data_IF_588023025979
#
_entry.id   IF_588023025979
#
_cell.length_a   1.000
_cell.length_b   1.000
_cell.length_c   1.000
_cell.angle_alpha   90.00
_cell.angle_beta   90.00
_cell.angle_gamma   90.00
#
_symmetry.space_group_name_H-M   'P 1'
#
loop_
_entity.id
_entity.type
_entity.pdbx_description
1 polymer ?
#
# COMPACT_ATOMS: atom_id res chain seq x y z
N UNK A 1 -15.23 4.27 2.64
CA UNK A 1 -15.71 5.34 2.18
C UNK A 1 -15.27 6.05 1.09
N UNK A 2 -15.92 5.94 -0.28
CA UNK A 2 -14.73 6.49 -1.60
C UNK A 2 -14.71 7.67 -1.66
N UNK A 3 -13.63 7.99 -1.18
CA UNK A 3 -13.44 10.12 -1.39
C UNK A 3 -14.37 10.50 -3.00
N UNK A 4 -15.02 11.36 -3.13
CA UNK A 4 -15.31 11.71 -4.47
C UNK A 4 -14.19 12.66 -5.02
N UNK A 5 -13.89 12.46 -6.11
CA UNK A 5 -13.66 13.34 -7.09
C UNK A 5 -13.22 15.20 -7.13
N UNK A 6 -14.17 15.38 -6.39
CA UNK A 6 -14.51 16.95 -5.84
C UNK A 6 -13.03 17.44 -4.82
N UNK A 7 -13.11 18.95 -4.40
CA UNK A 7 -12.05 19.34 -3.76
C UNK A 7 -11.40 19.34 -2.43
N UNK A 8 -11.36 17.87 -1.83
CA UNK A 8 -11.80 18.01 -0.38
C UNK A 8 -10.43 17.87 0.31
N UNK A 9 -10.56 18.38 1.61
CA UNK A 9 -9.26 18.63 2.52
C UNK A 9 -9.38 18.09 4.37
N UNK A 10 -8.91 17.64 4.67
CA UNK A 10 -8.91 17.18 5.99
C UNK A 10 -8.87 18.82 6.81
N UNK A 11 -9.92 18.53 7.94
CA UNK A 11 -9.85 19.83 8.95
C UNK A 11 -9.83 19.60 10.24
N UNK A 12 -9.41 20.44 11.03
CA UNK A 12 -9.35 19.88 12.62
C UNK A 12 -10.70 20.78 12.91
N UNK A 13 -11.95 20.08 14.03
CA UNK A 13 -12.88 20.79 14.43
C UNK A 13 -12.86 21.70 15.60
N UNK A 14 -11.25 21.73 16.05
CA UNK A 14 -11.03 23.02 17.20
C UNK A 14 -10.10 24.26 16.72
N UNK A 15 -9.11 23.81 15.93
CA UNK A 15 -7.95 24.73 15.53
C UNK A 15 -8.15 25.27 13.84
N UNK A 16 -7.33 25.95 13.59
CA UNK A 16 -7.20 26.32 11.67
C UNK A 16 -6.30 25.21 11.06
N UNK A 17 -6.08 23.97 12.21
CA UNK A 17 -5.13 23.18 10.70
C UNK A 17 -6.42 22.58 9.71
N UNK A 18 -6.05 22.50 8.47
CA UNK A 18 -6.37 21.88 7.03
C UNK A 18 -5.18 21.53 6.46
N UNK A 19 -5.37 20.51 5.76
CA UNK A 19 -4.53 19.77 4.96
C UNK A 19 -5.17 18.93 3.61
N UNK A 20 -4.93 19.24 2.45
CA UNK A 20 -5.49 18.77 1.13
C UNK A 20 -5.48 17.05 1.08
N UNK A 21 -6.29 16.71 0.50
CA UNK A 21 -6.27 15.43 0.49
C UNK A 21 -5.83 15.25 -1.12
N UNK A 22 -4.89 13.75 -0.80
CA UNK A 22 -4.31 13.76 -2.36
C UNK A 22 -4.75 12.51 -2.96
N UNK A 23 -5.36 13.25 -3.85
CA UNK A 23 -6.45 12.20 -5.53
C UNK A 23 -5.90 11.66 -6.18
N UNK A 24 -4.06 11.55 -6.01
CA UNK A 24 -3.22 10.81 -7.05
C UNK A 24 -2.84 9.48 -6.64
N UNK A 25 -4.09 8.71 -7.72
CA UNK A 25 -3.75 7.35 -7.72
C UNK A 25 -2.00 6.75 -7.80
N UNK A 26 -1.79 6.34 -6.64
CA UNK A 26 -0.50 6.40 -6.12
C UNK A 26 -0.47 4.45 -5.96
N UNK A 27 0.74 3.87 -6.12
CA UNK A 27 0.88 2.27 -6.35
C UNK A 27 2.64 2.60 -5.38
N UNK A 28 2.65 1.83 -4.82
CA UNK A 28 3.88 2.10 -4.09
C UNK A 28 4.34 0.50 -4.60
N UNK A 29 6.20 0.40 -5.56
CA UNK A 29 6.43 -0.50 -5.41
C UNK A 29 7.40 -1.03 -4.74
N UNK A 30 8.01 -2.18 -4.08
CA UNK A 30 9.39 -2.38 -2.95
C UNK A 30 10.12 -2.98 -3.79
N UNK A 31 11.19 -2.96 -4.41
CA UNK A 31 11.83 -3.74 -4.74
C UNK A 31 12.85 -4.88 -3.97
N UNK A 32 12.26 -6.18 -3.96
CA UNK A 32 13.15 -7.16 -2.95
C UNK A 32 14.45 -7.81 -3.56
N UNK A 33 14.89 -8.68 -3.28
CA UNK A 33 15.91 -9.48 -3.61
C UNK A 33 15.72 -10.34 -4.85
N UNK A 34 16.64 -10.58 -5.79
CA UNK A 34 16.36 -11.55 -7.05
C UNK A 34 15.65 -10.34 -7.92
N UNK A 35 15.24 -8.97 -7.68
CA UNK A 35 14.45 -8.58 -8.89
C UNK A 35 12.88 -8.67 -8.69
N UNK A 36 12.76 -9.40 -7.64
CA UNK A 36 10.71 -9.55 -7.10
C UNK A 36 10.54 -7.94 -6.60
N UNK A 37 9.65 -7.23 -7.57
CA UNK A 37 8.60 -6.33 -6.98
C UNK A 37 7.43 -7.00 -6.54
N UNK A 38 7.27 -6.08 -5.55
CA UNK A 38 5.99 -6.18 -4.27
C UNK A 38 4.88 -4.73 -4.34
N UNK A 39 4.08 -4.61 -4.98
CA UNK A 39 3.24 -3.78 -5.01
C UNK A 39 2.12 -3.66 -3.79
N UNK A 40 2.06 -2.78 -3.00
CA UNK A 40 0.96 -2.04 -2.30
C UNK A 40 0.21 -0.99 -2.71
N UNK A 41 -0.85 -0.18 -2.06
CA UNK A 41 -1.49 0.98 -2.12
C UNK A 41 -0.91 1.71 -0.97
N UNK A 42 -1.05 3.24 -0.77
CA UNK A 42 -0.34 3.90 0.55
C UNK A 42 -1.84 4.04 0.75
N UNK A 43 -1.43 3.71 2.18
CA UNK A 43 -2.93 4.67 3.11
C UNK A 43 -2.75 5.76 3.89
N UNK A 44 -3.80 6.69 4.09
CA UNK A 44 -4.02 8.16 4.79
C UNK A 44 -3.12 7.77 6.17
N UNK A 45 -2.52 8.17 6.61
CA UNK A 45 -1.70 8.49 8.19
C UNK A 45 -1.39 9.85 8.28
N UNK A 46 -1.34 10.11 9.70
CA UNK A 46 -0.88 11.18 10.61
C UNK A 46 0.60 11.21 11.01
N UNK A 47 1.79 11.67 10.38
CA UNK A 47 3.10 11.45 10.41
C UNK A 47 3.42 12.46 11.31
N UNK A 48 4.09 12.39 13.09
CA UNK A 48 4.46 13.14 13.87
C UNK A 48 5.23 14.18 13.44
N UNK A 49 6.32 13.66 12.20
CA UNK A 49 7.85 14.61 11.90
C UNK A 49 6.94 15.54 11.39
N UNK A 50 6.30 14.83 10.26
CA UNK A 50 5.58 15.94 9.41
C UNK A 50 4.68 17.19 10.29
N UNK A 51 3.99 16.72 11.25
CA UNK A 51 3.08 17.32 11.75
C UNK A 51 1.55 17.38 11.24
N UNK A 52 1.71 16.32 9.99
CA UNK A 52 0.19 16.81 8.96
C UNK A 52 -0.33 15.52 9.14
N UNK A 53 -1.36 15.40 8.37
CA UNK A 53 -1.31 13.85 7.01
C UNK A 53 -0.84 13.86 6.15
N UNK A 54 -0.54 12.71 5.74
CA UNK A 54 0.03 12.32 4.98
C UNK A 54 0.19 10.93 4.40
N UNK A 55 0.44 10.50 3.14
CA UNK A 55 0.43 9.14 2.83
C UNK A 55 1.57 8.57 3.40
N UNK A 56 0.91 7.26 3.53
CA UNK A 56 2.33 6.23 4.81
C UNK A 56 1.85 5.12 3.30
N UNK A 57 3.14 4.12 4.25
CA UNK A 57 2.99 3.05 3.10
C UNK A 57 1.53 2.18 4.05
N UNK A 58 1.00 1.71 3.38
CA UNK A 58 -0.28 0.91 3.68
C UNK A 58 0.26 -0.93 2.96
N UNK A 59 -0.63 -1.26 3.77
CA UNK A 59 -0.98 -3.00 3.69
C UNK A 59 -0.20 -3.57 2.04
N UNK A 60 0.15 -4.86 2.57
CA UNK A 60 0.47 -5.46 1.09
C UNK A 60 -0.56 -6.58 1.18
N UNK A 61 -1.47 -6.52 -0.43
CA UNK A 61 -2.30 -7.59 -0.18
C UNK A 61 -1.59 -8.79 -0.21
N UNK A 62 -1.86 -9.55 0.85
CA UNK A 62 -1.31 -11.24 0.99
C UNK A 62 -2.68 -12.40 0.01
N UNK A 63 -3.52 -11.88 0.45
CA UNK A 63 -4.53 -12.95 -0.13
C UNK A 63 -4.71 -13.62 -1.42
N UNK A 64 -4.03 -13.10 -2.35
CA UNK A 64 -3.97 -13.45 -3.73
C UNK A 64 -2.25 -14.27 -3.65
N UNK A 65 -1.02 -13.82 -2.87
CA UNK A 65 0.03 -14.77 -2.44
C UNK A 65 -0.20 -16.04 -1.70
N UNK A 66 -1.02 -15.88 -0.88
CA UNK A 66 -1.79 -17.04 -0.13
C UNK A 66 -2.27 -17.79 -0.95
N UNK A 67 -3.35 -17.26 -1.92
CA UNK A 67 -3.82 -18.45 -2.80
C UNK A 67 -2.76 -19.15 -3.70
N UNK A 68 -2.08 -18.51 -4.11
CA UNK A 68 -0.67 -18.69 -5.34
C UNK A 68 -0.28 -19.87 -4.62
N UNK A 69 0.45 -19.72 -3.23
CA UNK A 69 0.96 -20.43 -2.62
C UNK A 69 0.38 -21.89 -2.33
N UNK A 70 -1.29 -21.71 -1.97
CA UNK A 70 -1.87 -23.05 -1.19
C UNK A 70 -1.41 -23.82 -2.80
N UNK A 71 -2.03 -23.01 -4.16
CA UNK A 71 -1.79 -23.91 -5.60
C UNK A 71 -0.71 -24.51 -5.74
N UNK A 72 0.75 -23.65 -5.46
CA UNK A 72 1.99 -24.57 -5.78
C UNK A 72 2.35 -25.20 -4.63
N UNK A 73 1.69 -25.57 -3.58
CA UNK A 73 2.27 -26.61 -2.50
C UNK A 73 1.26 -27.89 -2.81
N UNK A 74 -0.12 -27.54 -3.65
CA UNK A 74 -0.43 -28.94 -3.79
C UNK A 74 -0.12 -30.23 -4.97
N UNK A 75 0.29 -28.48 -5.96
CA UNK A 75 1.03 -28.92 -7.34
C UNK A 75 2.65 -29.18 -6.92
N UNK A 76 3.38 -28.86 -6.43
CA UNK A 76 4.66 -30.16 -5.60
C UNK A 76 4.28 -31.30 -4.86
N UNK A 77 3.07 -31.54 -4.11
CA UNK A 77 2.73 -32.91 -3.48
C UNK A 77 2.45 -34.08 -4.30
N UNK A 78 1.85 -33.33 -5.63
CA UNK A 78 1.49 -33.87 -7.17
C UNK A 78 2.85 -34.31 -7.86
N UNK A 79 2.96 -35.68 -7.42
CA UNK A 79 4.58 -36.42 -8.12
C UNK A 79 4.29 -36.88 -9.23
N UNK A 80 4.57 -35.47 -10.13
CA UNK A 80 4.57 -35.53 -11.76
C UNK A 80 5.84 -34.43 -12.46
N UNK A 81 7.04 -35.13 -11.82
CA UNK A 81 8.18 -35.24 -11.97
C UNK A 81 8.47 -35.20 -13.47
N UNK A 82 7.71 -36.15 -13.96
CA UNK A 82 7.72 -36.17 -15.44
C UNK A 82 6.81 -35.17 -16.20
N UNK A 83 6.16 -34.23 -16.34
CA UNK A 83 5.16 -33.71 -16.56
C UNK A 83 5.98 -32.36 -16.97
N UNK A 84 6.50 -31.87 -15.88
CA UNK A 84 7.35 -30.60 -16.23
C UNK A 84 8.43 -30.59 -17.09
N UNK A 85 9.17 -31.40 -17.51
CA UNK A 85 10.19 -31.55 -18.86
C UNK A 85 9.26 -31.40 -20.22
N UNK A 86 7.77 -32.52 -20.23
CA UNK A 86 7.19 -31.83 -21.83
C UNK A 86 7.04 -31.03 -21.74
N UNK A 87 6.24 -29.89 -20.90
CA UNK A 87 5.76 -28.28 -20.99
C UNK A 87 6.47 -27.73 -21.08
N UNK A 88 8.21 -27.76 -20.73
CA UNK A 88 8.76 -26.89 -20.84
C UNK A 88 9.51 -26.78 -22.70
N UNK A 89 9.21 -27.96 -23.36
CA UNK A 89 9.53 -27.75 -24.77
C UNK A 89 8.08 -27.35 -25.49
N UNK A 90 7.10 -26.84 -24.79
CA UNK A 90 6.00 -26.37 -25.69
C UNK A 90 5.47 -25.54 -25.45
N UNK A 91 5.82 -24.35 -24.24
CA UNK A 91 5.27 -23.25 -23.78
C UNK A 91 5.78 -22.54 -23.51
N UNK A 92 8.15 -22.75 -23.44
CA UNK A 92 8.81 -21.76 -22.91
C UNK A 92 8.78 -21.69 -21.83
N UNK A 93 9.78 -21.23 -21.03
CA UNK A 93 9.86 -20.38 -19.71
C UNK A 93 9.12 -20.73 -18.62
N UNK A 94 8.55 -22.05 -17.98
CA UNK A 94 8.10 -22.12 -16.99
C UNK A 94 9.28 -22.09 -15.56
N UNK A 95 8.97 -20.71 -14.78
CA UNK A 95 9.38 -20.86 -13.89
C UNK A 95 9.62 -21.62 -13.21
N UNK A 96 10.94 -21.99 -12.45
CA UNK A 96 10.77 -23.66 -11.59
C UNK A 96 9.17 -23.24 -10.37
N UNK A 97 8.72 -24.39 -10.21
CA UNK A 97 7.90 -24.24 -8.52
C UNK A 97 8.61 -23.90 -7.42
N UNK A 98 10.27 -24.32 -7.58
CA UNK A 98 10.65 -23.90 -6.78
C UNK A 98 10.67 -22.23 -6.35
N UNK A 99 11.46 -21.62 -7.14
CA UNK A 99 11.50 -20.52 -7.18
C UNK A 99 10.10 -19.49 -7.18
N UNK A 100 9.04 -20.04 -7.41
CA UNK A 100 7.62 -19.40 -7.17
C UNK A 100 7.06 -19.51 -5.88
N UNK A 101 7.33 -20.73 -4.94
CA UNK A 101 7.31 -21.33 -4.08
C UNK A 101 8.13 -20.15 -3.04
N UNK A 102 9.51 -19.67 -3.80
CA UNK A 102 10.40 -18.81 -2.71
C UNK A 102 10.30 -17.44 -2.79
N UNK A 103 9.58 -17.06 -4.05
CA UNK A 103 9.12 -15.65 -4.18
C UNK A 103 8.26 -15.34 -3.03
N UNK A 104 7.00 -16.06 -3.03
CA UNK A 104 5.73 -16.05 -2.71
C UNK A 104 5.61 -15.97 -0.60
N UNK A 105 6.84 -17.21 -0.51
CA UNK A 105 7.32 -16.93 0.90
C UNK A 105 7.84 -16.37 1.10
N UNK A 106 9.41 -15.26 1.01
CA UNK A 106 9.47 -14.10 0.76
C UNK A 106 8.76 -12.79 0.67
N UNK A 107 7.49 -12.74 -0.32
CA UNK A 107 6.80 -11.70 0.03
C UNK A 107 5.82 -11.61 0.97
N UNK A 108 5.49 -12.96 1.66
CA UNK A 108 4.63 -13.05 2.71
C UNK A 108 5.58 -12.47 4.12
N UNK A 109 6.46 -13.05 4.27
CA UNK A 109 7.54 -12.64 5.24
C UNK A 109 7.97 -10.69 4.88
N UNK A 110 7.73 -11.06 4.09
CA UNK A 110 8.10 -8.61 3.93
C UNK A 110 6.58 -7.94 4.28
N UNK A 111 5.19 -8.97 3.79
CA UNK A 111 4.26 -8.34 4.18
C UNK A 111 4.10 -8.28 5.51
N UNK A 112 4.54 -9.52 6.88
CA UNK A 112 4.66 -9.38 7.87
C UNK A 112 5.66 -8.11 8.50
N UNK A 113 6.34 -8.06 8.15
CA UNK A 113 7.74 -7.21 8.46
C UNK A 113 7.01 -5.75 8.35
N UNK A 114 6.65 -5.45 6.78
CA UNK A 114 6.08 -3.90 6.24
C UNK A 114 4.95 -3.63 7.37
N UNK A 115 3.82 -4.54 7.83
CA UNK A 115 2.66 -4.19 8.43
C UNK A 115 2.85 -3.71 9.51
N UNK A 116 4.39 -4.03 10.41
CA UNK A 116 4.57 -3.25 11.57
C UNK A 116 5.24 -1.66 11.54
N UNK A 117 5.35 -1.16 10.51
CA UNK A 117 6.35 -0.13 10.47
C UNK A 117 6.11 0.66 9.10
N UNK A 118 4.55 1.11 8.89
CA UNK A 118 4.33 1.73 7.89
C UNK A 118 5.46 3.33 7.65
N UNK A 119 5.98 3.43 7.08
CA UNK A 119 6.77 4.72 6.98
C UNK A 119 5.85 6.08 6.02
N UNK A 120 6.20 6.88 6.27
CA UNK A 120 5.70 8.35 6.02
C UNK A 120 6.28 8.20 4.47
N UNK A 121 5.52 8.54 3.46
CA UNK A 121 6.17 8.64 2.13
C UNK A 121 6.40 10.00 1.67
N UNK A 122 6.46 10.89 2.06
CA UNK A 122 6.97 12.36 2.29
C UNK A 122 8.09 12.38 2.58
N UNK A 123 8.52 12.01 4.44
CA UNK A 123 9.77 12.37 4.93
C UNK A 123 10.35 11.05 5.24
N UNK A 124 10.11 9.67 5.40
CA UNK A 124 10.37 8.50 5.43
C UNK A 124 10.55 8.05 7.45
N UNK A 125 9.79 9.27 7.97
CA UNK A 125 9.44 8.19 9.29
C UNK A 125 8.76 7.31 9.49
N UNK A 126 8.91 6.40 10.57
CA UNK A 126 7.97 5.36 10.94
C UNK A 126 7.20 5.60 12.15
N UNK A 127 7.53 6.57 12.47
CA UNK A 127 6.45 7.57 13.17
C UNK A 127 5.11 7.81 12.74
N UNK A 128 4.64 7.13 12.73
CA UNK A 128 3.21 7.06 11.98
C UNK A 128 1.52 6.49 12.12
N UNK A 129 0.91 7.13 12.21
CA UNK A 129 -0.53 6.36 11.93
C UNK A 129 -1.25 6.31 11.35
N UNK A 130 -2.12 5.12 10.87
CA UNK A 130 -3.22 5.04 10.12
C UNK A 130 -4.20 5.77 10.43
N UNK A 131 -5.10 6.42 9.39
CA UNK A 131 -6.17 7.46 9.86
C UNK A 131 -7.70 6.45 9.39
N UNK A 132 -8.16 5.99 10.25
CA UNK A 132 -9.75 5.12 10.31
C UNK A 132 -10.50 6.62 10.36
N UNK A 133 -11.67 6.52 9.49
CA UNK A 133 -13.03 7.64 9.52
C UNK A 133 -14.04 6.64 9.32
N UNK A 134 -14.58 7.55 9.96
CA UNK A 134 -16.35 6.77 9.80
C UNK A 134 -17.28 7.10 8.91
N UNK A 135 -18.32 6.59 8.49
CA UNK A 135 -19.36 7.31 7.41
C UNK A 135 -19.56 8.65 6.75
N UNK A 136 -19.06 9.64 8.26
CA UNK A 136 -19.37 10.93 8.69
C UNK A 136 -18.49 11.73 8.10
N UNK A 137 -17.15 11.00 7.47
CA UNK A 137 -15.95 11.44 7.47
C UNK A 137 -14.94 12.04 8.80
N UNK A 138 -15.19 11.55 9.71
CA UNK A 138 -15.00 12.01 10.97
C UNK A 138 -14.11 10.62 11.65
N UNK A 139 -12.89 11.48 11.87
CA UNK A 139 -11.23 10.01 12.35
C UNK A 139 -11.68 9.94 13.91
N UNK A 140 -11.81 8.43 13.69
CA UNK A 140 -12.18 7.43 14.82
C UNK A 140 -10.84 7.24 15.51
N UNK A 141 -9.54 7.09 14.87
CA UNK A 141 -8.57 6.24 15.08
C UNK A 141 -7.48 7.54 15.87
N UNK A 142 -7.71 8.85 16.14
CA UNK A 142 -7.11 9.78 16.61
C UNK A 142 -8.01 11.04 16.93
N UNK A 143 -7.34 11.72 18.02
CA UNK A 143 -7.48 13.20 18.53
C UNK A 143 -6.37 13.86 18.04
N UNK A 144 -6.61 15.11 17.62
CA UNK A 144 -5.52 15.80 16.92
C UNK A 144 -4.96 16.78 18.25
N UNK A 145 -3.77 17.43 18.39
CA UNK A 145 -3.24 18.04 19.69
C UNK A 145 -4.13 18.78 20.17
N UNK A 146 -4.56 19.64 19.86
CA UNK A 146 -5.40 20.80 20.18
C UNK A 146 -6.81 20.11 21.02
N UNK A 147 -6.97 18.84 20.73
CA UNK A 147 -7.91 17.92 21.45
C UNK A 147 -9.50 18.30 20.51
N UNK A 148 -8.85 18.62 19.25
CA UNK A 148 -10.20 18.35 18.16
C UNK A 148 -10.39 17.25 17.37
N UNK A 149 -11.07 16.67 16.69
CA UNK A 149 -11.14 15.91 15.78
C UNK A 149 -10.72 16.09 14.49
N UNK A 150 -9.95 15.37 13.13
CA UNK A 150 -10.02 15.43 12.19
C UNK A 150 -11.20 15.02 11.28
N UNK A 151 -11.74 15.81 10.14
CA UNK A 151 -12.99 15.69 9.64
C UNK A 151 -12.32 15.74 7.84
N UNK A 152 -13.06 15.09 6.95
CA UNK A 152 -12.82 15.41 5.86
C UNK A 152 -14.12 16.25 5.34
N UNK A 153 -13.32 17.27 4.57
CA UNK A 153 -14.66 18.29 3.75
C UNK A 153 -14.30 18.23 3.00
N UNK A 154 -15.65 17.81 2.17
CA UNK A 154 -15.68 17.49 0.51
C UNK A 154 -15.98 19.12 0.38
N UNK A 155 -15.17 19.65 -1.26
CA UNK A 155 -15.68 20.99 -1.24
C UNK A 155 -16.41 20.58 -2.69
N UNK A 156 -17.71 20.77 -2.86
CA UNK A 156 -18.94 20.65 -3.80
C UNK A 156 -18.36 21.60 -5.09
N UNK A 157 -17.75 22.71 -5.02
CA UNK A 157 -17.83 23.78 -5.94
C UNK A 157 -16.69 23.71 -7.03
N UNK A 158 -15.59 22.28 -6.77
CA UNK A 158 -14.88 21.94 -7.42
C UNK A 158 -14.60 22.03 -9.11
N UNK A 159 -15.60 22.78 -9.59
CA UNK A 159 -15.90 22.00 -11.61
C UNK A 159 -14.95 21.79 -11.90
N UNK A 160 -13.90 20.64 -11.79
CA UNK A 160 -12.46 20.23 -13.01
C UNK A 160 -12.17 18.69 -12.46
N UNK A 161 -12.57 17.85 -13.42
CA UNK A 161 -12.22 16.52 -13.27
C UNK A 161 -10.69 16.64 -13.75
N UNK A 162 -9.65 17.14 -12.49
CA UNK A 162 -7.98 16.79 -12.80
C UNK A 162 -8.14 15.37 -13.08
N UNK A 163 -8.06 14.50 -14.54
CA UNK A 163 -7.22 13.52 -14.60
C UNK A 163 -6.18 13.05 -14.49
N UNK A 164 -5.59 13.07 -12.63
CA UNK A 164 -4.62 12.98 -12.24
C UNK A 164 -3.64 11.57 -12.85
N UNK A 165 -2.69 12.04 -13.76
CA UNK A 165 -2.02 10.67 -14.14
C UNK A 165 -1.43 9.78 -13.01
N UNK A 166 -1.62 8.63 -12.76
CA UNK A 166 -1.18 7.38 -11.60
C UNK A 166 0.32 7.68 -11.53
N UNK A 167 0.74 7.37 -10.39
CA UNK A 167 2.20 7.84 -9.95
C UNK A 167 2.52 6.26 -9.36
N UNK A 168 3.38 5.87 -9.74
CA UNK A 168 4.38 4.50 -9.34
C UNK A 168 5.42 5.30 -8.27
N UNK A 169 5.78 5.18 -7.11
CA UNK A 169 6.85 5.01 -5.79
C UNK A 169 7.41 3.89 -5.68
N UNK A 170 8.85 3.98 -6.36
CA UNK A 170 10.13 3.08 -5.66
C UNK A 170 10.70 2.98 -5.14
N UNK A 171 10.50 1.97 -3.80
CA UNK A 171 11.13 1.93 -2.46
C UNK A 171 11.91 0.88 -2.35
N UNK A 172 13.30 0.90 -1.56
CA UNK A 172 13.76 -0.20 -1.35
C UNK A 172 13.27 -1.00 0.00
N UNK A 173 13.59 -2.05 0.31
CA UNK A 173 12.86 -3.43 1.52
C UNK A 173 12.98 -2.55 2.55
N UNK A 174 13.95 -1.53 2.97
CA UNK A 174 13.92 -0.39 4.30
C UNK A 174 12.95 0.76 3.90
N UNK A 175 11.86 0.80 2.81
CA UNK A 175 11.11 2.08 2.42
C UNK A 175 11.78 3.21 2.46
N UNK A 176 12.69 3.05 1.90
CA UNK A 176 13.51 4.51 1.39
C UNK A 176 13.38 4.81 -0.29
N UNK A 177 13.51 5.83 -0.66
CA UNK A 177 13.34 5.93 -1.89
C UNK A 177 14.32 5.84 -2.86
N UNK A 178 14.20 5.23 -4.08
CA UNK A 178 15.62 5.37 -5.32
C UNK A 178 15.50 6.38 -5.23
N UNK A 179 16.66 7.16 -5.46
CA UNK A 179 16.89 8.48 -6.33
C UNK A 179 17.31 8.47 -7.38
#
# INVERSE_FOLDING_TARGET
>A
MKLSNSGAFFKCSKCDYQSPVNRQKITIVYELFEGVDVESNPDIGWCDNCNSVQLIEGEIETESVNHHLAQLNTQSKKTSYRITRFFRLLFGSVEPIELSLRTAKETLQFADYKGQRACCLHCGSDKTRVLEFDANGVCISMQHQCGGLLRVIENTDAGTRLMLRPKMIYLDREGQRHS
#
